data_IF_307921500429
#
_entry.id   IF_307921500429
#
_cell.length_a   1.000
_cell.length_b   1.000
_cell.length_c   1.000
_cell.angle_alpha   90.00
_cell.angle_beta   90.00
_cell.angle_gamma   90.00
#
_symmetry.space_group_name_H-M   'P 1'
#
loop_
_entity.id
_entity.type
_entity.pdbx_description
1 polymer ?
#
# COMPACT_ATOMS: atom_id res chain seq x y z
N UNK A 1 10.54 24.47 -3.47
CA UNK A 1 9.69 24.23 -4.36
C UNK A 1 10.68 23.91 -5.51
N UNK A 2 11.58 23.29 -5.57
CA UNK A 2 12.48 23.00 -6.64
C UNK A 2 13.40 21.50 -6.40
N UNK A 3 12.66 20.51 -7.25
CA UNK A 3 13.56 19.29 -7.67
C UNK A 3 12.61 17.96 -7.89
N UNK A 4 11.25 18.73 -8.29
CA UNK A 4 10.62 17.36 -8.67
C UNK A 4 11.24 17.15 -9.93
N UNK A 5 11.85 17.66 -10.60
CA UNK A 5 11.84 17.30 -12.43
C UNK A 5 13.29 16.83 -12.35
N UNK A 6 14.19 16.63 -11.51
CA UNK A 6 15.31 15.81 -10.96
C UNK A 6 14.89 14.04 -10.93
N UNK A 7 14.25 14.07 -9.83
CA UNK A 7 13.64 13.10 -9.37
C UNK A 7 12.90 12.09 -10.63
N UNK A 8 12.15 12.75 -11.23
CA UNK A 8 11.30 11.79 -12.78
C UNK A 8 12.39 11.50 -13.64
N UNK A 9 13.93 11.74 -13.87
CA UNK A 9 14.57 11.70 -14.65
C UNK A 9 15.33 9.69 -13.62
N UNK A 10 15.32 9.97 -12.70
CA UNK A 10 15.68 9.23 -11.86
C UNK A 10 15.00 8.23 -11.23
N UNK A 11 13.48 7.92 -12.28
CA UNK A 11 12.37 6.84 -11.98
C UNK A 11 11.57 7.08 -10.78
N UNK A 12 11.81 8.35 -9.79
CA UNK A 12 11.17 8.29 -8.26
C UNK A 12 10.03 8.69 -8.38
N UNK A 13 9.83 9.54 -9.58
CA UNK A 13 7.85 9.71 -9.52
C UNK A 13 6.95 8.69 -9.28
N UNK A 14 7.41 7.66 -9.22
CA UNK A 14 6.67 6.30 -9.06
C UNK A 14 6.33 6.82 -7.26
N UNK A 15 7.39 6.80 -6.84
CA UNK A 15 7.08 6.87 -5.11
C UNK A 15 7.04 8.27 -4.76
N UNK A 16 6.09 8.87 -5.63
CA UNK A 16 5.78 10.58 -5.06
C UNK A 16 4.29 10.49 -4.79
N UNK A 17 3.72 9.72 -4.08
CA UNK A 17 2.46 9.63 -3.63
C UNK A 17 2.19 9.78 -2.61
N UNK A 18 0.86 10.13 -2.30
CA UNK A 18 0.54 11.15 -1.08
C UNK A 18 0.24 9.87 -0.30
N UNK A 19 0.60 9.80 0.98
CA UNK A 19 0.50 8.95 2.01
C UNK A 19 -0.81 8.09 2.15
N UNK A 20 -0.82 6.85 1.97
CA UNK A 20 -1.78 5.91 2.43
C UNK A 20 -2.08 5.67 4.25
N UNK A 21 -3.39 6.13 4.26
CA UNK A 21 -3.76 5.64 5.60
C UNK A 21 -4.55 4.88 5.82
N UNK A 22 -5.27 4.09 6.79
CA UNK A 22 -5.94 3.95 7.05
C UNK A 22 -6.76 4.42 8.47
N UNK A 23 -8.27 5.16 8.12
CA UNK A 23 -8.96 5.85 9.08
C UNK A 23 -9.77 4.86 9.85
N UNK A 24 -9.90 5.97 11.36
CA UNK A 24 -11.17 5.21 11.91
C UNK A 24 -12.36 5.15 10.91
N UNK A 25 -13.26 3.92 11.04
CA UNK A 25 -14.39 4.07 9.84
C UNK A 25 -14.61 4.20 8.96
N UNK A 26 -13.10 3.93 8.58
CA UNK A 26 -12.78 3.22 6.81
C UNK A 26 -13.78 2.43 6.46
N UNK A 27 -13.78 1.98 4.92
CA UNK A 27 -14.71 0.95 4.25
C UNK A 27 -13.89 0.00 3.87
N UNK A 28 -14.47 -1.04 3.52
CA UNK A 28 -14.04 -1.99 3.35
C UNK A 28 -13.24 -2.13 1.71
N UNK A 29 -13.78 -1.09 1.23
CA UNK A 29 -12.87 -0.59 0.26
C UNK A 29 -11.84 0.11 0.58
N UNK A 30 -11.55 1.27 1.16
CA UNK A 30 -10.45 1.43 1.80
C UNK A 30 -9.13 0.81 2.44
N UNK A 31 -9.91 -0.36 3.38
CA UNK A 31 -9.26 -1.19 3.86
C UNK A 31 -8.53 -2.57 2.75
N UNK A 32 -8.97 -2.57 1.25
CA UNK A 32 -8.55 -3.40 0.39
C UNK A 32 -7.42 -2.38 -0.16
N UNK A 33 -7.84 -1.09 -0.71
CA UNK A 33 -6.73 -0.63 -1.01
C UNK A 33 -4.87 -0.40 -0.37
N UNK A 34 -5.57 -0.10 1.21
CA UNK A 34 -4.40 -0.34 1.88
C UNK A 34 -3.61 -1.27 2.07
N UNK A 35 -4.30 -3.24 1.78
CA UNK A 35 -3.67 -4.44 2.15
C UNK A 35 -2.76 -4.26 0.60
N UNK A 36 -3.30 -3.53 -0.99
CA UNK A 36 -2.68 -4.19 -1.72
C UNK A 36 -1.54 -3.16 -1.76
N UNK A 37 -1.57 -1.75 -1.21
CA UNK A 37 -0.50 -1.20 -1.58
C UNK A 37 0.72 -1.33 -0.03
N UNK A 38 0.35 -1.81 0.64
CA UNK A 38 1.37 -2.70 1.65
C UNK A 38 1.67 -3.75 1.07
N UNK A 39 1.53 -4.78 0.42
CA UNK A 39 1.68 -5.61 -0.76
C UNK A 39 3.21 -5.12 -1.74
N UNK A 40 2.39 -4.26 -2.29
CA UNK A 40 3.30 -4.04 -3.31
C UNK A 40 4.65 -3.07 -2.83
N UNK A 41 4.24 -2.08 -1.72
CA UNK A 41 5.24 -1.73 -1.02
C UNK A 41 6.20 -2.56 -0.22
N UNK A 42 6.02 -3.51 0.26
CA UNK A 42 7.08 -4.14 1.61
C UNK A 42 7.55 -5.10 -0.05
N UNK A 43 6.85 -5.95 -0.81
CA UNK A 43 7.79 -6.94 -1.20
C UNK A 43 8.49 -6.17 -3.01
N UNK A 44 7.97 -5.18 -2.88
CA UNK A 44 9.05 -4.43 -3.91
C UNK A 44 8.17 -4.55 -5.30
N UNK A 45 6.69 -4.70 -5.23
CA UNK A 45 6.08 -4.56 -6.24
C UNK A 45 5.80 -5.98 -7.48
N UNK A 46 6.20 -6.51 -6.42
CA UNK A 46 5.34 -8.74 -7.01
C UNK A 46 4.27 -8.65 -7.19
N UNK A 47 4.03 -9.66 -8.14
CA UNK A 47 2.99 -9.96 -8.20
C UNK A 47 2.59 -11.19 -7.19
N UNK A 48 1.45 -10.97 -6.11
CA UNK A 48 1.23 -11.75 -4.91
C UNK A 48 0.05 -12.73 -5.61
N UNK A 49 0.53 -13.79 -5.92
CA UNK A 49 -0.98 -14.77 -6.03
C UNK A 49 -1.96 -14.91 -4.77
N UNK A 50 -3.54 -15.48 -5.08
CA UNK A 50 -4.40 -15.45 -4.30
C UNK A 50 -4.00 -17.11 -3.10
N UNK A 51 -3.07 -17.55 -3.55
CA UNK A 51 -2.36 -18.42 -3.00
C UNK A 51 -1.55 -17.99 -1.51
N UNK A 52 -0.91 -16.84 -2.04
CA UNK A 52 0.32 -16.46 -1.40
C UNK A 52 0.02 -15.60 -0.36
N UNK A 53 -1.37 -14.91 -0.44
CA UNK A 53 -1.91 -13.90 0.86
C UNK A 53 -2.18 -14.50 2.52
N UNK A 54 -1.84 -13.30 2.61
CA UNK A 54 -1.59 -13.71 4.29
C UNK A 54 -3.12 -13.33 4.82
N UNK A 55 -4.43 -14.31 4.64
CA UNK A 55 -5.22 -13.87 4.96
C UNK A 55 -5.46 -14.00 6.01
N UNK A 56 -4.85 -14.56 6.84
CA UNK A 56 -5.02 -14.41 8.72
C UNK A 56 -4.61 -12.75 9.51
N UNK A 57 -3.30 -12.38 8.57
CA UNK A 57 -3.05 -11.35 9.03
C UNK A 57 -4.19 -9.83 8.44
N UNK A 58 -4.57 -10.28 7.07
CA UNK A 58 -5.61 -9.17 6.35
C UNK A 58 -6.49 -9.35 7.67
N UNK A 59 -7.32 -10.21 8.00
CA UNK A 59 -8.37 -10.73 9.32
C UNK A 59 -8.03 -10.00 10.48
N UNK A 60 -7.01 -9.60 10.72
CA UNK A 60 -6.37 -9.08 12.26
C UNK A 60 -6.36 -7.58 11.88
N UNK A 61 -5.97 -7.10 10.90
CA UNK A 61 -5.93 -5.62 10.67
C UNK A 61 -7.55 -5.44 10.44
N UNK A 62 -8.07 -6.39 9.19
CA UNK A 62 -9.86 -5.59 9.43
C UNK A 62 -10.48 -5.67 10.90
N UNK A 63 -10.24 -6.30 11.91
CA UNK A 63 -10.53 -6.34 13.06
C UNK A 63 -9.97 -5.56 14.43
N UNK A 64 -8.84 -4.82 13.38
CA UNK A 64 -8.27 -3.80 14.59
C UNK A 64 -7.34 -4.39 15.57
N UNK A 65 -6.81 -5.62 14.89
CA UNK A 65 -6.35 -6.32 16.09
C UNK A 65 -4.70 -6.21 15.88
N UNK A 66 -4.19 -5.81 15.16
CA UNK A 66 -2.93 -4.88 14.52
C UNK A 66 -2.99 -3.59 14.34
#
# INVERSE_FOLDING_TARGET
MGKLTTSATLGLDAFEVDPLELRPNATEEDLQTVIRAVYKQILGNQYVMESDRLSSAESQLRNGEI
#
